data_IF_411030322583
#
_entry.id   IF_411030322583
#
_cell.length_a   1.000
_cell.length_b   1.000
_cell.length_c   1.000
_cell.angle_alpha   90.00
_cell.angle_beta   90.00
_cell.angle_gamma   90.00
#
_symmetry.space_group_name_H-M   'P 1'
#
loop_
_entity.id
_entity.type
_entity.pdbx_description
1 polymer ?
#
# COMPACT_ATOMS: atom_id res chain seq x y z
N UNK A 1 10.84 -16.50 25.30
CA UNK A 1 10.42 -15.07 25.88
C UNK A 1 11.38 -14.97 27.02
N UNK A 2 11.86 -13.67 26.29
CA UNK A 2 12.78 -12.48 27.22
C UNK A 2 12.17 -11.54 28.05
N UNK A 3 13.21 -11.36 28.82
CA UNK A 3 12.57 -10.11 29.38
C UNK A 3 12.70 -8.79 28.94
N UNK A 4 13.00 -8.78 27.98
CA UNK A 4 13.02 -7.64 26.49
C UNK A 4 11.97 -7.72 26.29
N UNK A 5 11.09 -8.92 25.74
CA UNK A 5 9.90 -8.74 25.04
C UNK A 5 8.68 -8.38 26.13
N UNK A 6 9.00 -8.72 27.19
CA UNK A 6 8.07 -7.87 27.99
C UNK A 6 8.26 -6.48 28.39
N UNK A 7 9.15 -6.20 28.32
CA UNK A 7 9.48 -4.82 28.36
C UNK A 7 9.17 -3.91 26.90
N UNK A 8 8.64 -4.22 25.98
CA UNK A 8 8.75 -4.10 25.00
C UNK A 8 7.09 -3.84 24.56
N UNK A 9 6.01 -4.86 25.47
CA UNK A 9 5.01 -4.51 25.53
C UNK A 9 4.29 -3.93 26.44
N UNK A 10 5.39 -3.09 27.70
CA UNK A 10 4.70 -2.44 28.67
C UNK A 10 5.37 -1.27 28.52
N UNK A 11 6.11 -0.94 27.54
CA UNK A 11 6.65 -0.01 27.29
C UNK A 11 5.38 0.62 25.80
N UNK A 12 4.98 -0.20 25.14
CA UNK A 12 3.66 -0.38 24.24
C UNK A 12 2.21 0.08 25.04
N UNK A 13 2.00 -0.48 25.94
CA UNK A 13 0.80 -0.64 26.56
C UNK A 13 0.97 1.03 27.72
N UNK A 14 2.39 1.76 28.39
CA UNK A 14 2.39 2.64 28.74
C UNK A 14 2.11 3.89 27.84
N UNK A 15 2.91 3.89 26.69
CA UNK A 15 2.80 4.71 25.74
C UNK A 15 1.58 5.46 25.35
N UNK A 16 0.74 3.87 25.01
CA UNK A 16 -0.53 4.31 24.68
C UNK A 16 -1.49 4.72 26.00
N UNK A 17 -1.43 4.82 27.29
CA UNK A 17 -2.33 5.31 28.05
C UNK A 17 -1.79 6.43 28.17
N UNK A 18 -0.23 6.72 28.15
CA UNK A 18 -0.04 8.16 27.72
C UNK A 18 -0.37 9.11 27.01
N UNK A 19 -0.92 8.81 25.72
CA UNK A 19 -1.37 9.29 24.67
C UNK A 19 -2.44 9.90 24.73
N UNK A 20 -3.48 8.21 24.95
CA UNK A 20 -5.13 8.82 25.17
C UNK A 20 -5.26 9.25 25.95
N UNK A 21 -4.51 10.28 27.30
CA UNK A 21 -4.55 11.27 27.93
C UNK A 21 -4.02 12.34 27.28
N UNK A 22 -3.32 12.14 26.38
CA UNK A 22 -2.80 13.55 25.74
C UNK A 22 -3.22 14.55 25.05
N UNK A 23 -3.32 15.78 25.38
CA UNK A 23 -3.97 16.79 24.06
C UNK A 23 -3.59 16.62 23.35
N UNK A 24 -4.53 17.37 21.74
CA UNK A 24 -3.75 17.33 20.40
C UNK A 24 -2.17 17.78 20.07
N UNK A 25 -2.27 18.94 20.74
CA UNK A 25 -1.16 19.91 20.80
C UNK A 25 0.14 18.91 21.27
N UNK A 26 0.21 18.08 22.40
CA UNK A 26 0.75 17.09 22.81
C UNK A 26 1.33 16.31 21.75
N UNK A 27 0.26 15.59 21.45
CA UNK A 27 0.34 14.56 20.04
C UNK A 27 0.94 15.29 18.41
N UNK A 28 0.69 16.22 18.18
CA UNK A 28 1.51 16.98 17.39
C UNK A 28 3.07 16.88 17.22
N UNK A 29 3.56 16.41 18.33
CA UNK A 29 5.05 16.16 18.34
C UNK A 29 5.63 14.75 17.18
N UNK A 30 4.26 13.86 17.59
CA UNK A 30 4.33 12.20 17.21
C UNK A 30 4.94 12.46 15.82
N UNK A 31 4.52 13.41 14.62
CA UNK A 31 4.95 13.34 13.35
C UNK A 31 6.82 13.77 13.36
N UNK A 32 7.02 14.68 14.01
CA UNK A 32 8.32 15.17 13.97
C UNK A 32 9.07 13.87 14.70
N UNK A 33 8.96 13.21 16.17
CA UNK A 33 9.55 11.98 16.34
C UNK A 33 9.66 11.12 15.07
N UNK A 34 8.45 11.11 14.51
CA UNK A 34 8.57 9.81 13.79
C UNK A 34 9.70 9.55 12.24
N UNK A 35 9.92 11.12 11.93
CA UNK A 35 10.60 11.65 10.95
C UNK A 35 12.30 11.78 11.71
N UNK A 36 12.53 12.86 12.38
CA UNK A 36 13.62 12.98 13.06
C UNK A 36 14.28 12.04 13.90
N UNK A 37 13.21 11.57 14.58
CA UNK A 37 14.51 10.48 16.04
C UNK A 37 14.08 8.60 15.15
N UNK A 38 13.20 8.74 14.67
CA UNK A 38 12.83 6.74 14.68
C UNK A 38 13.31 6.40 13.17
N UNK A 39 12.52 7.35 12.35
CA UNK A 39 13.18 7.17 10.66
C UNK A 39 14.34 6.63 10.59
N UNK A 40 15.40 7.38 11.26
CA UNK A 40 17.29 6.85 10.92
C UNK A 40 17.42 5.49 11.46
N UNK A 41 16.92 5.23 12.63
CA UNK A 41 17.27 3.89 13.28
C UNK A 41 16.40 2.71 13.10
N UNK A 42 15.01 2.83 12.66
CA UNK A 42 14.03 1.82 11.96
C UNK A 42 14.83 0.97 10.79
N UNK A 43 15.34 0.22 10.85
CA UNK A 43 16.02 -0.71 9.93
C UNK A 43 15.46 -2.52 9.68
N UNK A 44 14.66 -3.00 10.93
CA UNK A 44 14.21 -4.26 11.23
C UNK A 44 12.70 -3.97 11.27
N UNK A 45 12.09 -5.06 10.33
CA UNK A 45 10.53 -5.42 10.21
C UNK A 45 9.72 -5.12 11.84
N UNK A 46 10.43 -5.93 12.60
CA UNK A 46 9.97 -5.80 13.82
C UNK A 46 9.83 -4.28 14.41
N UNK A 47 10.93 -3.73 14.04
CA UNK A 47 10.63 -2.17 14.71
C UNK A 47 9.59 -1.41 13.78
N UNK A 48 9.58 -1.83 12.52
CA UNK A 48 8.46 -0.93 11.47
C UNK A 48 7.18 -1.68 12.43
N UNK A 49 6.66 -2.34 12.49
CA UNK A 49 5.62 -3.20 13.52
C UNK A 49 5.29 -2.53 14.70
N UNK A 50 6.38 -2.46 15.22
CA UNK A 50 6.41 -1.78 16.79
C UNK A 50 6.18 -0.04 16.44
N UNK A 51 6.73 0.39 15.69
CA UNK A 51 5.61 1.71 15.24
C UNK A 51 4.69 2.02 14.64
N UNK A 52 4.28 0.86 13.96
CA UNK A 52 2.92 0.81 13.79
C UNK A 52 1.57 0.23 14.66
N UNK A 53 2.32 -0.75 15.57
CA UNK A 53 1.25 -0.64 16.66
C UNK A 53 1.21 0.76 17.72
N UNK A 54 2.61 1.20 18.05
CA UNK A 54 2.76 2.35 18.85
C UNK A 54 1.40 3.72 18.35
N UNK A 55 1.84 3.83 16.95
CA UNK A 55 1.09 5.06 16.57
C UNK A 55 -0.20 4.10 16.29
N UNK A 56 -0.87 3.28 15.45
CA UNK A 56 -1.60 3.25 14.47
C UNK A 56 -3.12 3.78 15.73
N UNK A 57 -3.30 3.29 17.03
CA UNK A 57 -4.31 3.47 17.60
C UNK A 57 -5.10 4.89 17.69
N UNK A 58 -3.95 5.99 17.20
CA UNK A 58 -4.18 6.95 17.38
C UNK A 58 -4.59 7.84 16.23
N UNK A 59 -4.59 7.07 15.00
CA UNK A 59 -4.83 7.97 13.67
C UNK A 59 -6.02 8.72 13.56
N UNK A 60 -7.37 7.99 14.31
CA UNK A 60 -8.62 8.32 14.13
C UNK A 60 -8.97 9.16 14.64
N UNK A 61 -8.03 10.31 15.81
CA UNK A 61 -7.72 11.66 16.56
C UNK A 61 -7.02 12.60 15.88
N UNK A 62 -5.69 11.71 14.84
CA UNK A 62 -5.53 13.03 14.12
C UNK A 62 -6.15 13.27 12.77
N UNK A 63 -6.81 12.38 12.29
CA UNK A 63 -7.57 12.52 11.18
C UNK A 63 -9.14 13.57 11.96
N UNK A 64 -9.47 13.72 13.00
CA UNK A 64 -10.57 14.64 13.33
C UNK A 64 -9.71 15.94 13.70
N UNK A 65 -8.52 15.57 14.76
CA UNK A 65 -8.45 16.58 15.29
C UNK A 65 -7.35 17.75 14.66
N UNK A 66 -6.51 17.24 13.99
CA UNK A 66 -5.04 17.41 13.38
C UNK A 66 -5.17 16.92 12.13
N UNK A 67 -5.67 17.05 11.22
CA UNK A 67 -5.22 16.13 9.29
C UNK A 67 -3.68 16.35 8.83
N UNK A 68 -3.13 17.39 9.02
CA UNK A 68 -1.66 17.89 8.73
C UNK A 68 -1.15 16.75 9.81
N UNK A 69 -1.22 16.48 10.48
CA UNK A 69 -0.79 15.43 11.31
C UNK A 69 -0.98 13.87 10.88
N UNK A 70 -1.99 13.38 10.42
CA UNK A 70 -2.55 12.40 10.04
C UNK A 70 -1.36 12.13 8.19
N UNK A 71 -1.06 13.39 7.51
CA UNK A 71 -0.45 13.25 6.14
C UNK A 71 0.94 13.13 6.52
N UNK A 72 1.24 13.76 7.42
CA UNK A 72 2.50 13.46 8.14
C UNK A 72 3.14 12.08 8.55
N UNK A 73 2.37 11.84 9.05
CA UNK A 73 2.74 10.34 9.85
C UNK A 73 2.35 9.37 8.76
N UNK A 74 1.70 9.18 7.83
CA UNK A 74 1.04 8.67 6.55
C UNK A 74 2.34 8.35 5.66
N UNK A 75 2.95 9.74 5.19
CA UNK A 75 3.73 9.51 4.17
C UNK A 75 5.26 8.95 5.60
N UNK A 76 5.80 9.19 6.71
CA UNK A 76 6.49 8.69 7.48
C UNK A 76 6.78 6.95 7.40
N UNK A 77 5.36 6.59 7.83
CA UNK A 77 5.29 5.21 7.10
C UNK A 77 5.85 4.57 6.27
N UNK A 78 5.77 5.32 5.01
CA UNK A 78 6.06 4.91 3.73
C UNK A 78 8.03 4.79 4.22
N UNK A 79 8.23 5.92 4.37
CA UNK A 79 9.71 5.93 4.07
C UNK A 79 10.38 5.37 4.75
N UNK A 80 9.85 4.56 6.06
CA UNK A 80 10.16 3.60 6.93
C UNK A 80 9.81 2.24 6.67
N UNK A 81 8.99 2.16 5.88
CA UNK A 81 8.80 0.90 4.93
C UNK A 81 9.84 0.52 4.40
N UNK A 82 10.36 1.75 3.17
CA UNK A 82 11.37 1.68 2.13
C UNK A 82 12.67 1.36 3.07
N UNK A 83 12.79 2.20 3.82
CA UNK A 83 14.19 1.37 4.91
C UNK A 83 14.46 0.60 5.33
N UNK A 84 13.12 -0.20 5.86
CA UNK A 84 13.56 -1.49 6.64
C UNK A 84 13.19 -2.40 4.77
N UNK A 85 13.11 -2.05 3.65
CA UNK A 85 12.98 -2.93 2.68
C UNK A 85 14.28 -2.92 2.24
N UNK A 86 15.06 -2.07 1.85
CA UNK A 86 16.56 -1.78 1.47
C UNK A 86 16.99 -2.39 2.38
N UNK A 87 17.59 -2.65 3.60
CA UNK A 87 18.16 -2.76 5.03
C UNK A 87 17.82 -4.42 5.09
N UNK A 88 16.42 -5.01 4.87
CA UNK A 88 16.24 -6.84 5.27
C UNK A 88 16.74 -7.27 3.67
N UNK A 89 16.91 -8.34 3.82
CA UNK A 89 17.32 -9.08 2.53
C UNK A 89 15.78 -9.89 2.59
N UNK A 90 15.16 -9.87 3.09
CA UNK A 90 13.40 -10.75 2.95
C UNK A 90 12.50 -10.05 4.36
N UNK A 91 11.08 -9.94 4.06
CA UNK A 91 10.19 -9.48 4.92
C UNK A 91 9.13 -10.44 5.04
N UNK A 92 8.93 -10.75 6.18
CA UNK A 92 8.36 -12.37 6.60
C UNK A 92 6.45 -11.81 6.60
N UNK A 93 6.39 -10.93 6.90
CA UNK A 93 4.96 -10.24 7.62
C UNK A 93 4.42 -8.83 6.32
N UNK A 94 4.47 -9.07 5.38
CA UNK A 94 4.97 -8.43 4.41
C UNK A 94 2.89 -8.28 4.55
N UNK A 95 2.07 -8.94 4.28
CA UNK A 95 0.85 -8.78 4.39
C UNK A 95 0.07 -8.16 5.22
N UNK A 96 0.32 -8.61 6.82
CA UNK A 96 0.19 -7.20 7.65
C UNK A 96 0.43 -5.88 8.04
N UNK A 97 1.36 -5.70 7.06
CA UNK A 97 2.59 -4.56 7.00
C UNK A 97 1.44 -3.62 5.82
N UNK A 98 1.22 -4.63 4.20
CA UNK A 98 0.29 -4.18 3.41
C UNK A 98 -1.17 -3.93 4.26
N UNK A 99 -1.72 -4.71 4.70
CA UNK A 99 -3.41 -4.59 4.84
C UNK A 99 -3.17 -3.41 5.91
N UNK A 100 -2.42 -2.90 6.58
CA UNK A 100 -2.19 -2.11 7.70
C UNK A 100 -2.30 -0.51 7.08
N UNK A 101 -1.59 -0.91 5.73
CA UNK A 101 -1.09 0.41 4.90
C UNK A 101 -2.81 0.59 3.86
N UNK A 102 -3.25 0.06 3.56
CA UNK A 102 -4.39 -0.27 3.12
C UNK A 102 -5.21 0.36 3.40
N UNK A 103 -5.67 -0.22 4.92
CA UNK A 103 -6.40 0.17 6.34
C UNK A 103 -6.25 1.80 6.27
N UNK A 104 -5.11 2.23 6.26
CA UNK A 104 -4.91 3.40 6.67
C UNK A 104 -4.99 4.49 5.19
N UNK A 105 -4.76 4.05 4.19
CA UNK A 105 -5.47 4.67 3.31
C UNK A 105 -7.29 4.99 2.86
N UNK A 106 -7.74 3.85 3.35
CA UNK A 106 -9.58 3.75 2.71
C UNK A 106 -9.83 3.99 3.92
N UNK A 107 -9.28 4.70 5.03
CA UNK A 107 -10.00 4.81 6.42
C UNK A 107 -10.04 6.55 6.68
N UNK A 108 -8.44 7.01 6.60
CA UNK A 108 -7.95 8.00 7.09
C UNK A 108 -7.08 9.05 5.88
N UNK A 109 -6.48 8.59 5.19
CA UNK A 109 -5.38 9.56 4.36
C UNK A 109 -5.91 9.76 3.04
N UNK A 110 -7.14 8.86 2.04
CA UNK A 110 -7.44 8.68 1.25
C UNK A 110 -6.37 8.56 -0.29
N UNK A 111 -6.62 9.98 -0.80
CA UNK A 111 -5.46 10.32 -1.75
C UNK A 111 -4.99 11.18 -1.71
N UNK A 112 -4.57 12.17 -0.17
CA UNK A 112 -3.80 12.78 0.02
C UNK A 112 -2.37 13.02 0.18
N UNK A 113 -1.91 11.86 0.04
CA UNK A 113 -0.14 11.57 0.04
C UNK A 113 -0.49 10.74 -0.94
N UNK A 114 -1.09 10.73 -2.08
CA UNK A 114 -0.46 9.86 -3.25
C UNK A 114 0.43 9.86 -3.93
N UNK A 115 0.46 11.27 -4.53
CA UNK A 115 1.84 11.91 -4.95
C UNK A 115 3.22 11.63 -4.66
N UNK A 116 3.43 11.82 -3.17
CA UNK A 116 4.66 11.42 -2.20
C UNK A 116 4.50 10.10 -2.12
N UNK A 117 3.59 9.35 -1.45
CA UNK A 117 3.70 7.90 -1.55
C UNK A 117 3.84 6.89 -2.72
N UNK A 118 3.77 7.60 -4.04
CA UNK A 118 4.06 6.29 -5.22
C UNK A 118 5.29 6.53 -5.52
N UNK A 119 6.45 7.89 -5.29
CA UNK A 119 7.61 8.08 -5.36
C UNK A 119 8.27 6.69 -4.52
N UNK A 120 7.44 6.87 -3.40
CA UNK A 120 8.22 5.75 -2.58
C UNK A 120 8.21 4.43 -2.81
N UNK A 121 6.71 3.81 -3.38
CA UNK A 121 6.29 2.63 -3.50
C UNK A 121 7.46 2.28 -5.02
N UNK A 122 7.85 3.03 -5.86
CA UNK A 122 8.51 3.06 -6.86
C UNK A 122 10.03 2.62 -6.41
N UNK A 123 10.11 2.41 -5.54
CA UNK A 123 11.38 2.50 -4.92
C UNK A 123 11.56 0.97 -3.88
N UNK A 124 10.41 0.59 -3.63
CA UNK A 124 10.17 -1.21 -3.26
C UNK A 124 10.64 -2.16 -4.07
N UNK A 125 10.74 -3.00 -3.17
CA UNK A 125 11.34 -4.19 -3.98
C UNK A 125 9.85 -4.79 -4.16
N UNK A 126 9.98 -5.86 -5.35
CA UNK A 126 8.98 -6.42 -6.38
C UNK A 126 7.51 -6.58 -5.67
N UNK A 127 7.73 -7.34 -4.60
CA UNK A 127 7.24 -8.34 -4.03
C UNK A 127 5.96 -7.36 -3.20
N UNK A 128 6.39 -6.20 -2.77
CA UNK A 128 5.89 -5.02 -2.26
C UNK A 128 4.93 -4.11 -2.84
N UNK A 129 5.83 -4.00 -4.13
CA UNK A 129 4.76 -2.94 -4.85
C UNK A 129 3.67 -3.68 -5.33
N UNK A 130 3.66 -5.07 -6.06
CA UNK A 130 3.05 -6.16 -6.35
C UNK A 130 1.48 -6.42 -5.14
N UNK A 131 2.12 -5.90 -4.33
CA UNK A 131 0.73 -6.18 -2.88
C UNK A 131 0.36 -4.96 -2.79
N UNK A 132 1.15 -4.00 -2.66
CA UNK A 132 0.68 -2.35 -2.55
C UNK A 132 0.45 -1.66 -4.00
N UNK A 133 0.06 -2.48 -5.32
CA UNK A 133 -0.63 -2.44 -6.19
C UNK A 133 -1.84 -0.98 -6.31
N UNK A 134 -2.63 -1.24 -5.27
CA UNK A 134 -3.49 -0.58 -5.41
C UNK A 134 -3.89 0.30 -4.55
N UNK A 135 -2.93 0.88 -4.04
CA UNK A 135 -2.58 2.35 -3.33
C UNK A 135 -2.70 3.47 -3.62
N UNK A 136 -1.59 3.55 -5.38
CA UNK A 136 -1.49 4.34 -6.00
C UNK A 136 -2.44 4.73 -7.27
N UNK A 137 -3.08 3.57 -7.57
CA UNK A 137 -3.48 2.84 -8.69
C UNK A 137 -2.50 3.16 -10.37
N UNK A 138 -1.41 2.09 -9.89
CA UNK A 138 -0.05 2.33 -11.11
C UNK A 138 -0.83 1.20 -11.78
N UNK A 139 -1.74 1.38 -12.93
CA UNK A 139 -2.56 0.07 -13.51
C UNK A 139 -2.02 0.12 -15.01
N UNK A 140 -0.76 0.76 -15.33
CA UNK A 140 0.17 0.55 -16.18
C UNK A 140 0.97 -0.77 -15.74
N UNK A 141 0.32 -1.51 -15.77
CA UNK A 141 1.31 -3.30 -16.52
C UNK A 141 1.55 -3.18 -17.70
N UNK A 142 3.09 -2.99 -18.08
CA UNK A 142 3.00 -2.96 -19.58
C UNK A 142 2.57 -4.13 -19.80
N UNK A 143 2.05 -4.40 -20.85
CA UNK A 143 1.94 -5.91 -21.06
C UNK A 143 3.22 -6.39 -22.01
N UNK A 144 4.27 -7.11 -21.23
CA UNK A 144 5.42 -7.60 -22.13
C UNK A 144 5.33 -7.83 -23.85
N UNK A 145 5.84 -7.09 -24.39
CA UNK A 145 5.89 -6.80 -26.24
C UNK A 145 5.11 -8.58 -26.23
N UNK A 146 4.44 -9.14 -27.04
CA UNK A 146 4.22 -9.35 -27.69
C UNK A 146 4.87 -9.67 -29.48
N UNK A 147 5.85 -10.13 -29.65
CA UNK A 147 6.23 -9.73 -31.11
C UNK A 147 4.71 -10.21 -32.44
N UNK A 148 4.75 -9.13 -33.30
CA UNK A 148 3.48 -9.83 -34.50
C UNK A 148 4.49 -10.52 -34.95
N UNK A 149 3.41 -11.64 -34.74
CA UNK A 149 3.61 -12.98 -35.75
C UNK A 149 2.96 -12.41 -37.12
N UNK A 150 3.85 -12.46 -38.29
CA UNK A 150 3.81 -11.86 -39.56
C UNK A 150 2.82 -12.91 -40.19
N UNK A 151 1.05 -12.07 -40.42
CA UNK A 151 0.38 -12.96 -41.13
C UNK A 151 0.95 -12.87 -42.34
N UNK A 152 1.10 -14.08 -43.05
CA UNK A 152 0.92 -14.91 -44.46
C UNK A 152 -0.27 -15.06 -44.84
N UNK A 153 -0.11 -14.35 -46.26
CA UNK A 153 -1.39 -13.91 -47.23
C UNK A 153 -1.72 -15.42 -47.55
N UNK A 154 -2.84 -15.56 -48.24
CA UNK A 154 -3.44 -16.29 -48.90
C UNK A 154 -5.04 -15.83 -49.55
N UNK A 155 -5.03 -15.26 -50.70
CA UNK A 155 -5.93 -14.72 -51.43
C UNK A 155 -6.91 -15.56 -52.19
N UNK A 156 -8.19 -15.30 -52.95
CA UNK A 156 -9.35 -15.61 -52.22
C UNK A 156 -10.55 -16.24 -53.54
N UNK A 157 -11.52 -16.90 -53.08
CA UNK A 157 -12.39 -17.76 -54.11
C UNK A 157 -13.91 -17.43 -53.34
N UNK A 158 -14.53 -17.73 -54.70
CA UNK A 158 -15.80 -16.40 -54.86
C UNK A 158 -17.34 -17.03 -54.26
N UNK A 159 -17.99 -16.27 -54.72
CA UNK A 159 -19.51 -16.74 -53.67
C UNK A 159 -20.75 -17.42 -55.19
N UNK A 160 -21.35 -18.34 -54.76
CA UNK A 160 -22.21 -18.86 -55.64
C UNK A 160 -23.35 -18.79 -55.21
N UNK A 161 -23.80 -18.01 -55.82
CA UNK A 161 -25.36 -17.58 -56.08
C UNK A 161 -26.54 -19.27 -56.76
N UNK A 162 -27.49 -19.50 -55.80
CA UNK A 162 -28.47 -20.19 -56.40
C UNK A 162 -29.76 -19.44 -55.57
N UNK A 163 -30.78 -19.49 -56.06
CA UNK A 163 -32.02 -18.43 -55.86
C UNK A 163 -32.99 -19.26 -55.07
N UNK A 164 -34.45 -18.67 -55.07
CA UNK A 164 -35.60 -19.11 -54.02
C UNK A 164 -36.59 -20.22 -54.87
N UNK A 165 -36.60 -20.67 -53.68
CA UNK A 165 -38.01 -22.01 -54.23
C UNK A 165 -39.16 -21.94 -53.47
N UNK A 166 -40.26 -21.72 -54.02
CA UNK A 166 -41.96 -21.59 -53.04
C UNK A 166 -42.57 -22.44 -52.97
N UNK A 167 -43.10 -23.19 -51.24
CA UNK A 167 -44.35 -23.14 -50.96
C UNK A 167 -45.32 -24.76 -51.88
N UNK A 168 -45.56 -25.71 -51.31
CA UNK A 168 -47.30 -25.37 -50.58
C UNK A 168 -47.39 -25.81 -49.61
N UNK A 169 -48.79 -25.73 -48.70
CA UNK A 169 -49.68 -25.54 -47.55
C UNK A 169 -50.41 -27.06 -47.93
N UNK A 170 -50.66 -27.73 -46.58
CA UNK A 170 -51.65 -28.54 -46.09
C UNK A 170 -50.96 -29.55 -44.79
N UNK A 171 -51.45 -29.52 -43.69
CA UNK A 171 -53.11 -29.86 -43.67
C UNK A 171 -53.31 -29.40 -41.65
#
# INVERSE_FOLDING_TARGET
QSYSEMSCSYTLALAHAVWHHSSIGQLSLIPKFLTEVLLPIVKTEFQLLYVYHLVGPFLQRFQQERTRCMIEIGVAFYDMLLNVDQCSAHLNYMDPICDFLYHMKYMFTGDSVKEQVEKIICNLKPALKLRLRFITHISKMDPAAVPPQAVSSGSPAPPSAQGPVSLPVTQ
#
